data_IF_565610503272
#
_entry.id   IF_565610503272
#
_cell.length_a   1.000
_cell.length_b   1.000
_cell.length_c   1.000
_cell.angle_alpha   90.00
_cell.angle_beta   90.00
_cell.angle_gamma   90.00
#
_symmetry.space_group_name_H-M   'P 1'
#
loop_
_entity.id
_entity.type
_entity.pdbx_description
1 polymer ?
#
# COMPACT_ATOMS: atom_id res chain seq x y z
N UNK A 1 -3.09 3.76 20.56
CA UNK A 1 -2.84 4.30 19.60
C UNK A 1 -4.15 5.03 18.57
N UNK A 2 -4.24 6.22 18.65
CA UNK A 2 -5.63 6.51 17.99
C UNK A 2 -5.30 6.07 16.55
N UNK A 3 -6.52 6.18 15.57
CA UNK A 3 -6.09 5.85 14.62
C UNK A 3 -5.72 6.98 13.39
N UNK A 4 -5.28 8.27 14.13
CA UNK A 4 -4.21 9.40 13.49
C UNK A 4 -3.22 9.27 13.59
N UNK A 5 -2.95 8.42 15.06
CA UNK A 5 -1.21 8.10 15.31
C UNK A 5 -0.70 7.06 14.58
N UNK A 6 -1.38 6.40 14.07
CA UNK A 6 -1.04 5.14 13.13
C UNK A 6 -1.32 5.43 11.50
N UNK A 7 -2.42 6.15 11.30
CA UNK A 7 -2.28 7.24 10.06
C UNK A 7 -0.61 8.01 9.62
N UNK A 8 -0.46 8.27 10.91
CA UNK A 8 0.82 9.53 10.88
C UNK A 8 2.11 9.06 10.74
N UNK A 9 2.34 7.55 11.68
CA UNK A 9 3.09 6.52 11.18
C UNK A 9 3.42 5.74 9.90
N UNK A 10 1.92 5.36 9.30
CA UNK A 10 2.01 4.67 7.86
C UNK A 10 2.48 5.71 6.48
N UNK A 11 1.81 6.99 7.09
CA UNK A 11 2.24 7.80 6.28
C UNK A 11 3.79 8.54 6.30
N UNK A 12 4.28 8.68 7.32
CA UNK A 12 6.12 8.71 8.01
C UNK A 12 6.31 7.68 7.48
N UNK A 13 6.28 6.29 7.59
CA UNK A 13 6.99 5.10 6.57
C UNK A 13 7.01 5.18 5.54
N UNK A 14 5.87 5.56 4.37
CA UNK A 14 5.83 5.49 3.23
C UNK A 14 6.84 6.83 2.70
N UNK A 15 6.49 8.12 2.87
CA UNK A 15 7.43 9.12 2.89
C UNK A 15 9.21 8.66 3.01
N UNK A 16 9.48 7.75 4.12
CA UNK A 16 10.74 7.39 4.41
C UNK A 16 11.25 6.40 3.45
N UNK A 17 10.28 5.56 2.73
CA UNK A 17 10.10 4.43 2.19
C UNK A 17 10.62 4.73 0.51
N UNK A 18 10.04 5.98 0.28
CA UNK A 18 10.02 6.75 -1.05
C UNK A 18 10.76 7.33 -1.36
N UNK A 19 11.60 8.23 0.15
CA UNK A 19 12.59 9.36 0.08
C UNK A 19 13.78 7.98 -0.52
N UNK A 20 13.91 6.55 0.47
CA UNK A 20 14.74 5.49 0.43
C UNK A 20 15.15 5.18 -0.93
N UNK A 21 13.33 4.72 -1.38
CA UNK A 21 13.68 3.99 -3.20
C UNK A 21 14.34 5.15 -3.71
N UNK A 22 13.83 6.35 -4.18
CA UNK A 22 14.48 7.10 -5.26
C UNK A 22 16.16 8.05 -4.74
N UNK A 23 16.07 7.73 -3.51
CA UNK A 23 17.72 7.77 -3.57
C UNK A 23 18.99 7.18 -3.48
N UNK A 24 18.48 5.99 -3.39
CA UNK A 24 19.06 4.58 -3.33
C UNK A 24 18.94 3.37 -4.26
N UNK A 25 17.34 3.32 -4.89
CA UNK A 25 17.33 1.95 -5.36
C UNK A 25 16.62 2.69 -7.11
N UNK A 26 16.40 3.80 -7.30
CA UNK A 26 15.87 4.32 -8.78
C UNK A 26 14.93 3.71 -8.89
N UNK A 27 13.97 2.82 -8.47
CA UNK A 27 13.23 1.64 -8.92
C UNK A 27 12.05 2.71 -9.13
N UNK A 28 10.86 2.09 -10.38
CA UNK A 28 9.68 2.70 -10.75
C UNK A 28 8.74 2.35 -9.44
N UNK A 29 8.31 3.40 -9.07
CA UNK A 29 7.77 3.50 -7.85
C UNK A 29 6.98 2.86 -7.07
N UNK A 30 6.32 1.94 -7.99
CA UNK A 30 5.57 0.62 -7.75
C UNK A 30 5.71 -0.52 -7.09
N UNK A 31 6.93 -0.64 -8.28
CA UNK A 31 8.21 -1.83 -8.14
C UNK A 31 8.77 -1.64 -6.44
N UNK A 32 8.66 -0.27 -6.00
CA UNK A 32 9.60 0.14 -4.84
C UNK A 32 9.00 -0.14 -3.83
N UNK A 33 7.84 0.00 -3.87
CA UNK A 33 7.34 -0.58 -2.44
C UNK A 33 7.32 -1.59 -2.28
N UNK A 34 6.57 -2.78 -3.01
CA UNK A 34 6.37 -4.09 -3.05
C UNK A 34 7.79 -4.46 -2.46
N UNK A 35 8.86 -4.12 -2.81
CA UNK A 35 10.48 -4.63 -2.57
C UNK A 35 10.98 -4.46 -1.16
N UNK A 36 10.40 -2.86 -1.08
CA UNK A 36 10.49 -2.67 0.84
C UNK A 36 9.79 -3.51 1.48
N UNK A 37 8.10 -3.31 1.13
CA UNK A 37 7.36 -4.44 2.03
C UNK A 37 7.90 -5.67 1.99
N UNK A 38 8.42 -6.18 1.52
CA UNK A 38 9.02 -7.40 1.41
C UNK A 38 10.70 -7.58 2.17
N UNK A 39 11.23 -6.57 1.75
CA UNK A 39 12.92 -6.26 2.98
C UNK A 39 12.35 -6.27 4.39
N UNK A 40 11.00 -5.65 4.37
CA UNK A 40 10.34 -5.56 5.75
C UNK A 40 10.18 -6.93 6.52
N UNK A 41 9.59 -7.57 5.63
CA UNK A 41 8.77 -8.30 6.37
C UNK A 41 9.68 -9.54 6.75
N UNK A 42 10.83 -9.31 5.85
CA UNK A 42 12.14 -10.28 6.11
C UNK A 42 12.66 -10.07 7.15
N UNK A 43 12.89 -9.14 7.22
CA UNK A 43 14.03 -8.22 8.33
C UNK A 43 13.15 -8.53 9.78
N UNK A 44 12.03 -8.50 10.13
CA UNK A 44 10.95 -9.02 11.00
C UNK A 44 10.99 -10.60 11.22
N UNK A 45 11.17 -10.80 10.34
CA UNK A 45 11.05 -12.89 10.66
C UNK A 45 12.57 -12.82 10.99
N UNK A 46 13.78 -12.04 10.47
CA UNK A 46 15.35 -12.38 10.79
C UNK A 46 15.37 -12.29 11.78
N UNK A 47 14.96 -10.90 12.52
CA UNK A 47 15.03 -10.40 13.70
C UNK A 47 14.17 -11.12 14.66
N UNK A 48 13.35 -11.88 14.71
CA UNK A 48 12.72 -12.59 15.66
C UNK A 48 13.80 -14.24 15.58
N UNK A 49 14.05 -14.58 15.02
CA UNK A 49 15.27 -15.78 14.97
C UNK A 49 16.62 -15.09 15.49
N UNK A 50 16.80 -14.23 15.89
CA UNK A 50 18.37 -13.24 16.34
C UNK A 50 17.98 -13.03 17.91
N UNK A 51 16.71 -12.43 17.94
CA UNK A 51 16.55 -12.04 19.23
C UNK A 51 15.04 -12.61 19.56
N UNK A 52 15.07 -13.95 20.23
CA UNK A 52 13.89 -14.55 20.59
C UNK A 52 12.66 -13.79 21.82
N UNK A 53 14.05 -13.16 22.80
CA UNK A 53 13.05 -11.87 24.07
C UNK A 53 12.79 -11.76 23.56
N UNK A 54 12.73 -10.50 22.35
CA UNK A 54 12.07 -9.25 22.11
C UNK A 54 11.11 -9.51 20.99
N UNK A 55 9.71 -9.98 21.99
CA UNK A 55 8.55 -9.99 21.22
C UNK A 55 7.47 -9.04 20.14
N UNK A 56 8.87 -8.63 19.12
CA UNK A 56 7.82 -7.66 18.30
C UNK A 56 7.41 -8.42 17.28
N UNK A 57 7.39 -9.65 16.62
CA UNK A 57 6.44 -10.13 15.81
C UNK A 57 4.68 -9.81 16.84
N UNK A 58 4.41 -10.41 18.13
CA UNK A 58 3.52 -10.28 19.24
C UNK A 58 3.08 -8.67 18.39
N UNK A 59 3.72 -7.96 18.74
CA UNK A 59 3.67 -6.59 19.58
C UNK A 59 2.76 -6.25 18.38
N UNK A 60 3.56 -6.20 17.19
CA UNK A 60 3.05 -5.94 15.77
C UNK A 60 2.00 -6.40 14.87
N UNK A 61 1.80 -8.26 15.04
CA UNK A 61 0.94 -8.20 15.21
C UNK A 61 -0.61 -7.63 15.62
N UNK A 62 -0.34 -7.56 17.16
CA UNK A 62 -1.64 -6.99 17.86
C UNK A 62 -2.33 -5.91 17.35
N UNK A 63 -1.24 -4.93 17.01
CA UNK A 63 -1.62 -3.81 16.04
C UNK A 63 -2.02 -4.04 14.73
N UNK A 64 -1.15 -5.22 14.01
CA UNK A 64 -2.11 -5.27 12.19
C UNK A 64 -3.13 -6.11 12.33
N UNK A 65 -3.46 -6.90 13.59
CA UNK A 65 -5.11 -7.41 13.95
C UNK A 65 -5.86 -6.43 13.99
N UNK A 66 -5.71 -5.48 14.43
CA UNK A 66 -6.84 -4.08 14.86
C UNK A 66 -6.90 -3.44 13.54
N UNK A 67 -6.43 -3.62 12.64
CA UNK A 67 -6.84 -2.86 10.83
C UNK A 67 -7.66 -4.24 10.12
N UNK A 68 -8.75 -3.81 10.19
CA UNK A 68 -9.56 -4.19 8.81
C UNK A 68 -9.18 -3.62 7.54
N UNK A 69 -8.34 -4.18 6.74
CA UNK A 69 -7.47 -3.94 5.37
C UNK A 69 -8.72 -4.25 4.81
N UNK A 70 -9.73 -5.19 4.45
CA UNK A 70 -10.89 -5.16 3.67
C UNK A 70 -11.62 -4.03 3.72
N UNK A 71 -12.06 -3.94 5.26
CA UNK A 71 -13.20 -2.57 5.37
C UNK A 71 -12.24 -1.40 4.61
N UNK A 72 -10.90 -1.01 5.20
CA UNK A 72 -10.41 -0.11 4.53
C UNK A 72 -9.89 0.11 3.23
N UNK A 73 -10.22 -0.57 2.26
CA UNK A 73 -9.71 -1.34 1.04
C UNK A 73 -11.07 -0.98 -0.07
N UNK A 74 -11.51 -2.22 0.23
CA UNK A 74 -12.76 -2.14 -0.34
C UNK A 74 -13.99 -0.66 -0.18
N UNK A 75 -14.05 -0.75 1.70
CA UNK A 75 -15.23 0.47 1.43
C UNK A 75 -14.68 1.84 1.55
N UNK A 76 -13.44 1.77 2.13
CA UNK A 76 -12.83 3.36 1.86
C UNK A 76 -12.33 3.82 0.37
N UNK A 77 -10.69 3.17 0.21
CA UNK A 77 -10.12 3.54 -0.62
C UNK A 77 -10.67 2.93 -2.37
N UNK A 78 -11.38 2.20 -2.35
CA UNK A 78 -11.67 1.60 -3.73
C UNK A 78 -12.22 2.73 -4.50
N UNK A 79 -13.08 3.27 -3.88
CA UNK A 79 -14.15 4.69 -4.59
C UNK A 79 -13.34 5.69 -4.84
N UNK A 80 -12.12 6.23 -4.30
CA UNK A 80 -11.02 6.97 -4.46
C UNK A 80 -10.32 6.43 -5.90
N UNK A 81 -9.89 5.19 -5.87
CA UNK A 81 -9.25 4.17 -6.68
C UNK A 81 -10.29 4.36 -7.74
N UNK A 82 -11.07 3.68 -8.21
CA UNK A 82 -12.27 3.96 -9.41
C UNK A 82 -12.16 5.40 -10.32
N UNK A 83 -12.05 6.39 -8.56
CA UNK A 83 -12.57 7.57 -9.69
C UNK A 83 -11.38 8.47 -9.71
N UNK A 84 -10.04 7.99 -9.53
CA UNK A 84 -8.48 8.03 -10.16
C UNK A 84 -8.31 7.71 -11.15
N UNK A 85 -8.82 6.32 -11.32
CA UNK A 85 -9.31 5.63 -12.99
C UNK A 85 -9.99 6.17 -13.93
N UNK A 86 -11.27 6.56 -13.54
CA UNK A 86 -11.97 7.23 -14.13
C UNK A 86 -11.38 8.74 -14.69
N UNK A 87 -10.52 9.66 -14.13
CA UNK A 87 -10.20 10.64 -14.11
C UNK A 87 -8.77 10.97 -15.47
N UNK A 88 -8.38 9.50 -15.63
CA UNK A 88 -6.88 9.45 -16.43
C UNK A 88 -7.90 9.00 -17.68
N UNK A 89 -9.06 8.52 -18.01
CA UNK A 89 -9.73 7.96 -19.03
C UNK A 89 -9.95 9.26 -19.95
N UNK A 90 -9.45 8.79 -21.12
CA UNK A 90 -9.63 10.37 -22.28
C UNK A 90 -11.03 10.09 -22.75
N UNK A 91 -11.87 10.88 -22.37
CA UNK A 91 -13.21 10.94 -23.43
C UNK A 91 -13.67 10.55 -24.39
N UNK A 92 -12.68 11.12 -24.87
CA UNK A 92 -12.57 11.52 -26.67
C UNK A 92 -11.82 9.60 -27.40
N UNK A 93 -10.86 9.18 -26.93
CA UNK A 93 -10.64 7.72 -27.13
C UNK A 93 -11.63 6.71 -26.58
N UNK A 94 -12.55 6.52 -25.47
CA UNK A 94 -13.54 6.43 -24.90
C UNK A 94 -14.84 6.23 -25.62
N UNK A 95 -14.79 7.37 -26.39
CA UNK A 95 -16.13 7.72 -27.85
C UNK A 95 -15.61 7.34 -29.18
N UNK A 96 -14.15 6.63 -29.54
CA UNK A 96 -14.22 5.89 -30.40
C UNK A 96 -13.98 4.01 -30.17
N UNK A 97 -14.55 4.05 -28.93
CA UNK A 97 -14.77 2.18 -28.57
C UNK A 97 -15.94 2.27 -27.74
N UNK A 98 -16.55 3.02 -28.11
CA UNK A 98 -18.42 2.89 -27.21
C UNK A 98 -19.25 1.63 -27.48
N UNK A 99 -18.47 0.79 -28.74
CA UNK A 99 -18.86 -0.11 -29.50
C UNK A 99 -18.61 -1.66 -28.17
N UNK A 100 -17.62 -2.19 -28.46
CA UNK A 100 -16.83 -2.70 -27.91
C UNK A 100 -16.96 -2.79 -26.13
N UNK A 101 -17.05 -1.39 -25.77
CA UNK A 101 -16.82 -0.88 -24.33
C UNK A 101 -18.46 -1.55 -24.11
N UNK A 102 -18.98 -1.25 -24.71
CA UNK A 102 -20.56 -1.56 -23.93
C UNK A 102 -21.34 -3.21 -24.40
N UNK A 103 -20.49 -3.80 -24.98
CA UNK A 103 -20.91 -4.51 -25.08
C UNK A 103 -19.52 -5.91 -24.00
N UNK A 104 -18.98 -5.27 -23.39
CA UNK A 104 -18.25 -6.05 -22.41
C UNK A 104 -18.29 -5.61 -21.34
N UNK A 105 -18.90 -4.16 -20.97
CA UNK A 105 -19.84 -4.07 -19.72
C UNK A 105 -20.92 -4.63 -19.44
#
# INVERSE_FOLDING_TARGET
>A
MTIFDIGAVLIGLSALFGFINHRFLRLPHNIGLVVIALISSLTLVGLDLILPNVHIGADVSGVLSEIDFNEALMNGMLCFLLFAGALHVDFSEMASYKWPITLMA
#
